data_IF_599173931560
#
_entry.id   IF_599173931560
#
_cell.length_a   1.000
_cell.length_b   1.000
_cell.length_c   1.000
_cell.angle_alpha   90.00
_cell.angle_beta   90.00
_cell.angle_gamma   90.00
#
_symmetry.space_group_name_H-M   'P 1'
#
loop_
_entity.id
_entity.type
_entity.pdbx_description
1 polymer ?
#
# COMPACT_ATOMS: atom_id res chain seq x y z
N UNK A 1 9.26 -12.65 -12.01
CA UNK A 1 8.83 -11.57 -12.75
C UNK A 1 8.14 -12.31 -14.18
N UNK A 2 7.32 -12.76 -14.63
CA UNK A 2 6.75 -13.35 -15.83
C UNK A 2 7.70 -12.79 -16.82
N UNK A 3 7.72 -13.41 -18.36
CA UNK A 3 8.41 -12.30 -18.85
C UNK A 3 7.24 -11.71 -19.95
N UNK A 4 7.55 -10.23 -20.34
CA UNK A 4 6.27 -9.67 -21.52
C UNK A 4 7.20 -10.07 -22.71
N UNK A 5 6.11 -10.76 -23.40
CA UNK A 5 5.86 -11.78 -24.68
C UNK A 5 5.50 -10.53 -25.49
N UNK A 6 4.67 -9.85 -25.62
CA UNK A 6 4.15 -8.83 -26.60
C UNK A 6 3.55 -7.60 -25.96
N UNK A 7 4.08 -5.96 -26.16
CA UNK A 7 3.00 -5.07 -26.07
C UNK A 7 2.32 -4.72 -26.89
N UNK A 8 1.05 -5.16 -26.95
CA UNK A 8 -0.12 -4.59 -28.10
C UNK A 8 -0.12 -3.34 -28.01
N UNK A 9 -0.75 -2.42 -29.10
CA UNK A 9 -1.09 -0.74 -28.97
C UNK A 9 -2.42 -0.46 -27.81
N UNK A 10 -2.45 0.29 -27.21
CA UNK A 10 -3.17 0.85 -26.29
C UNK A 10 -2.52 0.09 -24.58
N UNK A 11 -3.26 -0.35 -23.78
CA UNK A 11 -2.64 -0.85 -22.24
C UNK A 11 -2.84 -2.22 -22.05
N UNK A 12 -2.27 -2.92 -23.16
CA UNK A 12 -2.57 -4.60 -23.36
C UNK A 12 -1.20 -5.15 -23.38
N UNK A 13 -0.94 -5.63 -22.74
CA UNK A 13 0.39 -6.64 -23.05
C UNK A 13 0.17 -8.22 -23.25
N UNK A 14 1.08 -9.18 -23.33
CA UNK A 14 0.61 -11.02 -23.53
C UNK A 14 2.43 -11.06 -22.31
N UNK A 15 1.84 -11.44 -21.63
CA UNK A 15 3.16 -12.04 -20.70
C UNK A 15 2.87 -13.80 -20.15
N UNK A 16 4.24 -14.16 -19.65
CA UNK A 16 4.71 -15.60 -19.45
C UNK A 16 3.40 -15.96 -18.48
N UNK A 17 2.63 -17.03 -18.69
CA UNK A 17 1.88 -17.49 -18.22
C UNK A 17 2.94 -18.53 -17.24
N UNK A 18 2.34 -17.89 -15.61
CA UNK A 18 3.53 -18.77 -14.43
C UNK A 18 2.50 -19.56 -13.67
N UNK A 19 2.77 -21.29 -14.33
CA UNK A 19 1.98 -21.62 -13.12
C UNK A 19 2.52 -21.86 -11.74
N UNK A 20 2.25 -21.05 -10.96
CA UNK A 20 1.97 -21.13 -9.74
C UNK A 20 0.79 -21.00 -8.76
N UNK A 21 0.64 -21.09 -7.33
CA UNK A 21 -0.35 -21.06 -6.77
C UNK A 21 -0.35 -19.44 -6.10
N UNK A 22 -1.20 -18.56 -6.27
CA UNK A 22 -1.80 -17.53 -5.25
C UNK A 22 -1.83 -17.98 -3.82
N UNK A 23 -0.81 -16.56 -3.27
CA UNK A 23 -0.89 -16.60 -2.01
C UNK A 23 -2.10 -17.11 -1.41
N UNK A 24 -2.35 -18.31 -0.43
CA UNK A 24 -3.51 -18.23 0.50
C UNK A 24 -3.67 -17.71 2.01
N UNK A 25 -3.99 -16.54 2.08
CA UNK A 25 -4.14 -15.52 3.55
C UNK A 25 -4.61 -17.13 4.44
N UNK A 26 -4.43 -17.63 5.09
CA UNK A 26 -4.33 -18.42 6.17
C UNK A 26 -3.46 -17.94 7.24
N UNK A 27 -3.98 -16.97 8.47
CA UNK A 27 -3.17 -15.85 9.64
C UNK A 27 -2.01 -16.94 10.07
N UNK A 28 -2.12 -18.75 10.24
CA UNK A 28 -1.06 -19.35 10.73
C UNK A 28 0.11 -19.40 9.39
N UNK A 29 -0.20 -19.07 7.98
CA UNK A 29 0.65 -19.19 6.98
C UNK A 29 1.29 -17.51 6.78
N UNK A 30 0.43 -16.75 7.21
CA UNK A 30 1.16 -15.44 7.19
C UNK A 30 2.49 -15.16 8.18
N UNK A 31 2.27 -15.53 9.00
CA UNK A 31 3.45 -15.70 10.37
C UNK A 31 4.92 -16.86 9.02
N UNK A 32 4.15 -17.72 8.90
CA UNK A 32 5.30 -18.56 8.35
C UNK A 32 5.93 -17.88 7.20
N UNK A 33 5.14 -17.12 6.06
CA UNK A 33 6.01 -16.52 4.96
C UNK A 33 6.48 -15.28 5.06
N UNK A 34 6.04 -14.32 6.42
CA UNK A 34 6.41 -12.89 6.55
C UNK A 34 7.22 -12.67 5.85
N UNK A 35 8.44 -13.49 6.26
CA UNK A 35 9.77 -13.15 6.41
C UNK A 35 9.90 -13.38 4.75
N UNK A 36 9.73 -13.68 4.06
CA UNK A 36 9.92 -14.00 2.56
C UNK A 36 9.57 -13.82 1.42
N UNK A 37 8.09 -12.91 2.33
CA UNK A 37 7.41 -11.56 1.34
C UNK A 37 8.34 -10.33 1.83
N UNK A 38 8.88 -9.89 3.11
CA UNK A 38 9.52 -8.71 3.30
C UNK A 38 10.75 -8.81 2.57
N UNK A 39 11.89 -10.28 2.34
CA UNK A 39 12.79 -10.01 1.66
C UNK A 39 12.23 -10.23 0.29
N UNK A 40 11.23 -10.37 -0.33
CA UNK A 40 10.89 -9.92 -1.68
C UNK A 40 10.91 -8.49 -1.85
N UNK A 41 10.63 -7.60 -0.75
CA UNK A 41 10.67 -6.41 -0.71
C UNK A 41 12.05 -5.64 -0.38
N UNK A 42 12.91 -6.62 0.08
CA UNK A 42 13.74 -5.73 0.48
C UNK A 42 14.98 -5.56 -0.56
N UNK A 43 15.02 -6.68 -1.60
CA UNK A 43 15.56 -7.50 -2.77
C UNK A 43 15.22 -6.46 -3.89
N UNK A 44 13.64 -5.40 -3.40
CA UNK A 44 13.40 -4.58 -4.46
C UNK A 44 13.88 -2.92 -4.24
N UNK A 45 14.02 -3.24 -2.79
CA UNK A 45 14.72 -1.92 -2.06
C UNK A 45 16.24 -1.88 -2.07
N UNK A 46 16.92 -2.55 -2.25
CA UNK A 46 18.19 -2.58 -2.15
C UNK A 46 18.97 -1.97 -3.56
N UNK A 47 17.79 -2.20 -4.52
CA UNK A 47 18.27 -1.83 -5.98
C UNK A 47 18.69 -0.79 -6.29
N UNK A 48 18.36 0.53 -5.12
CA UNK A 48 18.36 1.60 -5.24
C UNK A 48 18.53 2.23 -3.88
N UNK A 49 19.79 2.97 -3.52
CA UNK A 49 19.61 3.37 -2.22
C UNK A 49 18.95 4.41 -1.45
N UNK A 50 18.02 4.16 -0.97
CA UNK A 50 17.16 4.81 -0.13
C UNK A 50 17.52 6.33 -0.20
N UNK A 51 16.65 6.90 -0.74
CA UNK A 51 16.69 8.71 -0.97
C UNK A 51 15.90 8.76 -0.04
N UNK A 52 16.32 9.97 1.13
CA UNK A 52 15.77 10.69 1.95
C UNK A 52 15.34 12.16 1.43
N UNK A 53 13.99 12.02 1.54
CA UNK A 53 13.06 13.31 1.07
C UNK A 53 12.88 14.17 2.52
N UNK A 54 12.18 15.03 2.47
CA UNK A 54 11.57 15.51 3.61
C UNK A 54 9.97 14.98 3.43
N UNK A 55 9.55 14.73 4.70
CA UNK A 55 8.15 13.94 4.95
C UNK A 55 7.00 15.04 4.03
N UNK A 56 7.17 16.76 4.54
CA UNK A 56 6.29 17.48 3.69
C UNK A 56 6.44 17.96 2.21
N UNK A 57 7.85 18.03 2.05
CA UNK A 57 7.94 17.92 0.38
C UNK A 57 7.23 16.82 -0.42
N UNK A 58 7.31 15.49 0.39
CA UNK A 58 7.09 14.29 -0.46
C UNK A 58 5.22 14.31 -0.30
N UNK A 59 4.42 14.55 1.15
CA UNK A 59 3.34 14.58 1.12
C UNK A 59 2.49 15.85 0.48
N UNK A 60 3.42 17.05 0.17
CA UNK A 60 2.85 17.79 -0.55
C UNK A 60 2.99 17.71 -1.97
N UNK A 61 3.68 17.17 -2.37
CA UNK A 61 3.82 16.34 -4.07
C UNK A 61 2.61 15.37 -4.10
N UNK A 62 2.47 14.65 -3.16
CA UNK A 62 1.42 13.58 -3.14
C UNK A 62 -0.53 14.25 -3.25
N UNK A 63 0.24 15.31 -2.62
CA UNK A 63 -1.36 16.28 -1.75
C UNK A 63 -2.02 16.66 -3.63
N UNK A 64 -1.13 17.66 -4.16
CA UNK A 64 -1.30 18.14 -5.77
C UNK A 64 -1.41 17.16 -6.73
N UNK A 65 -0.94 15.65 -6.86
CA UNK A 65 -1.00 14.89 -7.58
C UNK A 65 -2.65 14.47 -6.97
N UNK A 66 -2.89 14.47 -6.10
CA UNK A 66 -4.47 13.54 -5.59
C UNK A 66 -5.40 14.65 -6.08
N UNK A 67 -5.29 16.26 -5.88
CA UNK A 67 -5.96 17.27 -6.27
C UNK A 67 -6.29 17.97 -7.84
N UNK A 68 -4.66 17.14 -8.21
CA UNK A 68 -5.40 16.95 -9.71
C UNK A 68 -6.25 15.79 -10.54
N UNK A 69 -5.91 14.92 -10.06
CA UNK A 69 -6.79 13.35 -9.91
C UNK A 69 -8.82 13.71 -9.65
N UNK A 70 -8.56 14.82 -8.42
CA UNK A 70 -10.04 15.17 -8.17
C UNK A 70 -10.48 15.89 -9.11
N UNK A 71 -9.71 16.97 -9.34
CA UNK A 71 -10.74 17.43 -10.80
C UNK A 71 -11.75 16.66 -12.08
N UNK A 72 -11.43 15.50 -12.10
CA UNK A 72 -12.07 14.78 -13.29
C UNK A 72 -13.80 14.17 -12.26
N UNK A 73 -13.29 14.24 -10.99
CA UNK A 73 -14.82 13.78 -10.67
C UNK A 73 -15.60 14.71 -9.78
N UNK A 74 -15.27 16.23 -10.14
CA UNK A 74 -15.98 17.61 -9.51
C UNK A 74 -17.33 17.40 -9.65
N UNK A 75 -18.05 16.22 -10.03
CA UNK A 75 -19.87 15.97 -10.37
C UNK A 75 -20.30 15.27 -8.70
N UNK A 76 -19.18 14.71 -8.20
CA UNK A 76 -19.40 13.55 -7.17
C UNK A 76 -18.86 14.77 -5.67
N UNK A 77 -19.34 15.70 -5.59
CA UNK A 77 -18.67 17.11 -4.81
C UNK A 77 -18.77 16.03 -3.60
N UNK A 78 -19.59 15.64 -2.69
CA UNK A 78 -19.50 15.23 -1.70
C UNK A 78 -18.49 13.85 -1.26
N UNK A 79 -17.73 12.71 -2.01
CA UNK A 79 -16.79 12.36 -2.32
C UNK A 79 -15.56 13.17 -1.98
N UNK A 80 -15.48 13.88 -3.31
CA UNK A 80 -14.49 14.63 -3.34
C UNK A 80 -13.91 15.28 -2.59
N UNK A 81 -15.22 16.05 -1.85
CA UNK A 81 -15.07 16.61 -0.18
C UNK A 81 -14.23 15.76 1.07
N UNK A 82 -15.03 14.58 1.22
CA UNK A 82 -14.36 13.62 1.95
C UNK A 82 -13.03 12.88 1.89
N UNK A 83 -12.39 12.84 0.70
CA UNK A 83 -11.24 12.66 0.31
C UNK A 83 -10.61 14.21 0.61
N UNK A 84 -11.10 15.26 0.75
CA UNK A 84 -10.03 16.79 0.56
C UNK A 84 -9.92 16.85 2.43
N UNK A 85 -11.39 16.43 2.76
CA UNK A 85 -11.40 16.58 4.70
C UNK A 85 -10.36 15.46 5.10
N UNK A 86 -9.69 14.57 4.25
CA UNK A 86 -8.68 13.67 4.76
C UNK A 86 -7.44 13.76 4.93
N UNK A 87 -7.25 14.10 3.59
CA UNK A 87 -5.88 14.98 2.97
C UNK A 87 -5.81 15.96 3.99
N UNK A 88 -6.51 16.99 4.33
CA UNK A 88 -6.00 17.94 5.37
C UNK A 88 -5.86 17.36 6.57
N UNK A 89 -6.49 16.13 7.01
CA UNK A 89 -5.79 15.88 8.56
C UNK A 89 -5.21 14.94 8.69
N UNK A 90 -4.48 14.51 7.35
CA UNK A 90 -2.93 13.96 7.20
C UNK A 90 -2.28 14.78 7.08
N UNK A 91 -2.39 16.16 6.14
CA UNK A 91 -1.39 17.27 6.33
C UNK A 91 -0.90 18.04 7.35
N UNK A 92 -2.22 17.90 8.25
CA UNK A 92 -1.86 18.50 9.82
C UNK A 92 -1.12 17.72 10.56
N UNK A 93 -0.85 16.29 10.36
CA UNK A 93 -0.82 15.10 11.41
C UNK A 93 1.03 14.77 11.09
N UNK A 94 1.61 14.90 9.50
CA UNK A 94 2.92 14.70 9.22
C UNK A 94 3.67 15.78 10.00
N UNK A 95 4.33 15.31 10.88
CA UNK A 95 5.62 15.85 11.72
C UNK A 95 7.00 16.23 10.35
N UNK A 96 7.80 17.31 10.27
CA UNK A 96 9.20 17.27 9.43
C UNK A 96 10.13 16.25 10.12
N UNK A 97 10.02 15.89 8.92
CA UNK A 97 11.40 14.13 9.35
C UNK A 97 11.64 14.21 8.05
N UNK A 98 13.08 13.92 7.94
CA UNK A 98 13.67 13.03 6.87
C UNK A 98 13.10 11.53 6.57
N UNK A 99 12.21 11.23 5.50
CA UNK A 99 11.73 9.79 5.27
C UNK A 99 13.01 9.02 4.00
N UNK A 100 12.63 7.92 3.61
CA UNK A 100 12.71 6.85 2.84
C UNK A 100 12.18 6.28 2.39
N UNK A 101 12.68 6.83 0.88
CA UNK A 101 11.95 6.45 -0.09
C UNK A 101 12.60 5.30 -1.24
N UNK A 102 11.39 4.52 -1.74
CA UNK A 102 12.70 3.67 -2.42
C UNK A 102 11.54 2.96 -3.64
N UNK A 103 11.76 2.22 -4.22
CA UNK A 103 10.74 1.32 -5.33
C UNK A 103 10.15 0.69 -4.59
N UNK A 104 8.59 0.74 -4.83
CA UNK A 104 7.84 -0.32 -4.54
C UNK A 104 6.98 -1.27 -5.47
N UNK A 105 6.57 -2.29 -5.19
CA UNK A 105 5.61 -2.78 -6.38
C UNK A 105 4.11 -1.99 -6.09
N UNK A 106 4.32 -1.36 -5.30
CA UNK A 106 2.29 -0.32 -5.17
C UNK A 106 1.43 -1.37 -5.04
N UNK A 107 1.61 -2.66 -5.37
CA UNK A 107 0.18 -3.01 -4.92
C UNK A 107 0.37 -4.56 -4.71
N UNK A 108 1.28 -4.25 -3.37
CA UNK A 108 1.26 -5.73 -3.03
C UNK A 108 0.85 -6.36 -1.73
N UNK A 109 -0.94 -6.57 -2.31
CA UNK A 109 -1.65 -7.00 -1.88
C UNK A 109 -1.85 -8.53 -1.98
N UNK A 110 -2.09 -9.36 -1.47
CA UNK A 110 -1.80 -10.74 -1.25
C UNK A 110 -2.44 -11.90 -2.80
N UNK A 111 -3.38 -10.87 -3.27
CA UNK A 111 -3.44 -11.69 -4.81
C UNK A 111 -1.95 -11.33 -5.29
N UNK A 112 -1.35 -10.53 -5.52
CA UNK A 112 -0.33 -10.37 -6.31
C UNK A 112 0.58 -10.86 -5.70
N UNK A 113 0.83 -11.96 -4.40
CA UNK A 113 1.83 -12.51 -4.15
C UNK A 113 1.79 -14.44 -4.16
N UNK A 114 2.50 -14.58 -4.94
CA UNK A 114 2.52 -16.16 -5.96
C UNK A 114 3.32 -16.99 -4.89
N UNK A 115 3.83 -18.38 -4.68
CA UNK A 115 4.31 -18.89 -3.89
C UNK A 115 4.73 -20.09 -5.03
N UNK A 116 5.61 -20.90 -4.51
CA UNK A 116 5.83 -22.32 -4.96
C UNK A 116 6.57 -22.37 -3.52
N UNK A 117 7.38 -23.86 -3.76
CA UNK A 117 7.17 -24.63 -2.60
C UNK A 117 8.64 -23.97 -1.83
N UNK A 118 9.67 -23.05 -2.54
CA UNK A 118 10.34 -22.64 -1.55
C UNK A 118 11.03 -21.49 -1.98
N UNK A 119 10.02 -20.42 -3.06
CA UNK A 119 10.32 -18.73 -2.79
C UNK A 119 8.89 -18.39 -2.64
N UNK A 120 8.88 -17.06 -2.68
CA UNK A 120 7.63 -16.08 -3.37
C UNK A 120 8.10 -15.17 -4.03
N UNK A 121 7.00 -14.61 -4.96
CA UNK A 121 7.77 -14.02 -6.39
C UNK A 121 6.34 -12.74 -6.20
N UNK A 122 6.67 -11.74 -6.19
CA UNK A 122 5.54 -10.65 -6.64
C UNK A 122 5.09 -11.12 -8.52
N UNK A 123 3.47 -10.78 -8.68
CA UNK A 123 3.30 -10.57 -10.21
C UNK A 123 1.98 -9.02 -9.92
N UNK A 124 2.02 -8.43 -11.52
CA UNK A 124 1.53 -7.56 -11.68
C UNK A 124 1.74 -6.11 -11.42
N UNK A 125 3.24 -5.78 -11.81
CA UNK A 125 3.96 -4.61 -11.56
C UNK A 125 3.23 -3.25 -12.05
N UNK A 126 2.14 -3.18 -12.49
CA UNK A 126 1.96 -1.82 -12.85
C UNK A 126 1.40 -0.53 -12.52
N UNK A 127 1.86 -0.93 -10.79
CA UNK A 127 2.01 -0.09 -9.98
C UNK A 127 2.99 0.23 -9.64
N UNK A 128 3.82 -0.38 -9.53
CA UNK A 128 5.57 0.08 -9.86
C UNK A 128 5.77 1.55 -9.63
N UNK A 129 6.47 2.13 -8.66
CA UNK A 129 6.91 3.27 -8.69
C UNK A 129 7.80 3.81 -7.55
N UNK A 130 8.21 5.00 -7.19
CA UNK A 130 8.69 5.31 -5.89
C UNK A 130 8.23 5.76 -4.54
N UNK A 131 7.70 4.91 -3.44
CA UNK A 131 7.13 5.30 -2.42
C UNK A 131 8.19 5.32 -1.06
N UNK A 132 7.35 5.05 -0.42
CA UNK A 132 7.66 5.34 1.29
C UNK A 132 8.27 3.78 1.52
N UNK A 133 9.54 3.75 2.25
CA UNK A 133 9.46 2.67 2.29
C UNK A 133 8.52 1.59 2.82
N UNK A 134 8.16 1.60 3.90
CA UNK A 134 6.95 0.89 4.21
C UNK A 134 5.56 0.68 4.25
N UNK A 135 5.38 1.10 2.20
CA UNK A 135 4.46 1.34 1.54
C UNK A 135 3.82 -0.46 1.13
N UNK A 136 4.98 -1.24 0.83
CA UNK A 136 4.60 -2.58 0.28
C UNK A 136 4.07 -3.19 1.51
N UNK A 137 5.02 -2.77 2.78
CA UNK A 137 4.40 -3.89 3.87
C UNK A 137 3.92 -3.42 4.63
N UNK A 138 3.15 -2.56 4.52
CA UNK A 138 1.38 -2.31 5.60
C UNK A 138 0.13 -2.34 4.09
N UNK A 139 0.47 -2.46 2.75
CA UNK A 139 -0.33 -2.59 2.21
C UNK A 139 -0.54 -4.28 2.44
N UNK A 140 0.90 -5.01 2.24
CA UNK A 140 0.59 -6.64 2.40
C UNK A 140 -0.19 -7.11 4.05
N UNK A 141 0.18 -6.20 5.12
CA UNK A 141 -0.27 -6.40 6.15
C UNK A 141 -1.77 -6.11 6.37
N UNK A 142 -1.98 -5.13 5.72
CA UNK A 142 -3.57 -4.75 5.37
C UNK A 142 -4.45 -5.42 4.78
N UNK A 143 -3.53 -6.02 4.13
CA UNK A 143 -4.39 -7.41 3.31
C UNK A 143 -4.97 -8.77 3.59
N UNK A 144 -4.02 -9.06 4.34
CA UNK A 144 -4.11 -10.16 5.21
C UNK A 144 -5.26 -9.72 6.62
N UNK A 145 -5.38 -8.91 7.07
CA UNK A 145 -6.19 -8.28 8.34
C UNK A 145 -7.53 -8.02 7.33
N UNK A 146 -7.90 -7.11 6.40
CA UNK A 146 -9.03 -6.98 6.24
C UNK A 146 -9.44 -8.71 5.40
N UNK A 147 -8.75 -9.74 4.89
CA UNK A 147 -9.16 -10.41 4.64
C UNK A 147 -10.00 -11.50 5.83
N UNK A 148 -8.53 -11.64 6.66
CA UNK A 148 -9.17 -12.64 7.91
C UNK A 148 -9.89 -12.03 8.87
N UNK A 149 -10.58 -10.46 8.69
CA UNK A 149 -11.19 -10.11 9.53
C UNK A 149 -12.91 -10.53 8.33
N UNK A 150 -12.76 -10.00 7.12
CA UNK A 150 -13.98 -10.56 6.40
C UNK A 150 -14.55 -12.17 6.66
N UNK A 151 -13.51 -13.05 6.73
CA UNK A 151 -13.72 -14.10 7.05
C UNK A 151 -13.80 -14.73 8.44
N UNK A 152 -14.26 -13.61 9.68
CA UNK A 152 -14.28 -13.78 11.15
C UNK A 152 -12.86 -14.90 11.66
N UNK A 153 -12.37 -14.99 10.91
CA UNK A 153 -10.83 -15.39 11.29
C UNK A 153 -9.83 -15.04 12.01
N UNK A 154 -9.94 -13.64 12.17
CA UNK A 154 -8.79 -12.82 13.15
C UNK A 154 -9.50 -12.19 14.16
N UNK A 155 -8.88 -12.77 15.59
CA UNK A 155 -9.18 -12.66 16.82
C UNK A 155 -8.56 -11.20 17.77
N UNK A 156 -7.75 -10.65 16.55
CA UNK A 156 -6.88 -9.43 17.09
C UNK A 156 -7.61 -8.48 16.86
N UNK A 157 -6.87 -7.54 17.73
CA UNK A 157 -7.40 -6.12 17.03
C UNK A 157 -6.33 -5.26 15.94
N UNK A 158 -6.99 -4.81 14.66
CA UNK A 158 -6.40 -4.40 13.49
C UNK A 158 -4.87 -3.83 13.76
N UNK A 159 -4.66 -3.10 14.54
CA UNK A 159 -4.34 -1.96 14.66
C UNK A 159 -2.93 -2.17 14.82
N UNK A 160 -3.47 -3.08 16.50
CA UNK A 160 -2.09 -3.85 16.97
C UNK A 160 -0.94 -4.70 16.11
N UNK A 161 -1.32 -5.29 15.41
CA UNK A 161 -0.58 -5.54 14.51
C UNK A 161 -0.26 -5.07 13.34
N UNK A 162 -0.41 -4.23 12.85
CA UNK A 162 0.36 -3.05 11.96
C UNK A 162 1.21 -2.32 12.70
N UNK A 163 1.35 -1.93 13.87
CA UNK A 163 1.81 -0.91 14.90
C UNK A 163 3.46 -1.96 15.37
N UNK A 164 2.62 -2.95 15.88
CA UNK A 164 4.20 -4.15 16.28
C UNK A 164 4.48 -4.33 14.95
N UNK A 165 4.35 -4.58 13.88
CA UNK A 165 5.24 -4.84 12.95
C UNK A 165 5.74 -3.74 12.60
N UNK A 166 5.76 -2.47 12.00
CA UNK A 166 5.90 -1.39 12.09
C UNK A 166 7.16 -0.55 12.71
N UNK A 167 7.25 -0.90 14.29
CA UNK A 167 8.02 -1.26 15.37
C UNK A 167 8.81 -2.04 14.94
N UNK A 168 8.92 -3.52 14.59
CA UNK A 168 10.03 -4.57 13.87
C UNK A 168 10.60 -4.25 12.79
N UNK A 169 10.02 -3.64 12.02
CA UNK A 169 10.56 -3.03 10.66
C UNK A 169 11.45 -1.66 10.94
N UNK A 170 11.21 -0.72 12.01
CA UNK A 170 12.03 0.52 12.57
C UNK A 170 12.97 0.11 12.82
N UNK A 171 12.84 -1.47 13.63
CA UNK A 171 14.27 -1.94 13.93
C UNK A 171 14.95 -2.17 12.82
N UNK A 172 14.75 -2.57 11.86
CA UNK A 172 15.36 -3.47 10.58
C UNK A 172 16.18 -2.40 9.83
N UNK A 173 14.94 -0.89 9.46
CA UNK A 173 15.77 0.49 8.68
C UNK A 173 16.15 0.92 9.68
N UNK A 174 16.76 0.80 11.28
CA UNK A 174 17.21 1.69 12.16
C UNK A 174 16.42 2.96 12.22
N UNK A 175 15.06 2.97 11.53
CA UNK A 175 14.25 4.09 12.27
C UNK A 175 13.42 4.21 13.73
N UNK A 176 13.75 5.41 14.04
CA UNK A 176 13.10 5.93 15.66
C UNK A 176 11.67 5.49 15.98
N UNK A 177 11.46 4.93 17.02
CA UNK A 177 9.87 4.33 16.95
C UNK A 177 8.99 5.52 16.50
N UNK A 178 9.40 6.61 17.60
CA UNK A 178 8.24 8.58 17.27
C UNK A 178 8.75 8.71 16.00
N UNK A 179 9.00 8.15 15.35
CA UNK A 179 9.52 8.57 13.21
C UNK A 179 8.32 7.56 12.92
N UNK A 180 7.98 6.11 13.18
CA UNK A 180 7.32 5.52 12.49
C UNK A 180 5.97 5.88 12.17
N UNK A 181 5.05 6.98 12.49
CA UNK A 181 3.85 7.32 13.06
C UNK A 181 3.86 8.06 11.28
N UNK A 182 4.64 9.18 10.51
CA UNK A 182 4.36 9.53 9.36
C UNK A 182 4.20 8.87 8.42
N UNK A 183 4.76 7.26 8.50
CA UNK A 183 4.31 6.28 7.48
C UNK A 183 3.38 5.45 7.31
N UNK A 184 2.28 5.83 8.52
CA UNK A 184 0.49 5.62 8.58
C UNK A 184 0.16 6.66 7.45
N UNK A 185 0.48 8.33 7.98
CA UNK A 185 -0.06 9.09 7.22
C UNK A 185 0.41 9.30 5.73
N UNK A 186 1.53 8.99 5.60
CA UNK A 186 1.82 8.96 3.77
C UNK A 186 1.54 7.54 3.25
N UNK A 187 1.23 6.26 4.02
CA UNK A 187 0.73 5.15 3.12
C UNK A 187 -0.71 6.04 2.81
N UNK A 188 -1.76 6.39 3.76
CA UNK A 188 -2.63 6.92 3.16
C UNK A 188 -2.93 7.75 2.20
N UNK A 189 -2.08 8.62 2.29
CA UNK A 189 -1.54 9.43 0.55
C UNK A 189 -1.42 8.49 -0.70
N UNK A 190 -0.48 7.81 -0.67
CA UNK A 190 0.06 6.78 -1.10
C UNK A 190 -1.11 5.79 -1.81
N UNK A 191 -1.96 5.75 -1.11
CA UNK A 191 -3.11 4.57 -1.39
C UNK A 191 -4.15 5.17 -1.76
N UNK A 192 -4.81 6.25 -1.65
CA UNK A 192 -5.86 7.68 -2.14
C UNK A 192 -5.48 7.42 -3.64
N UNK A 193 -3.84 8.15 -4.27
CA UNK A 193 -3.45 8.29 -5.48
C UNK A 193 -3.61 6.93 -6.26
N UNK A 194 -2.82 6.16 -5.16
CA UNK A 194 -2.41 4.78 -5.82
C UNK A 194 -4.10 4.41 -6.66
N UNK A 195 -5.18 4.42 -5.84
CA UNK A 195 -6.72 4.10 -6.46
C UNK A 195 -7.06 5.15 -7.59
N UNK A 196 -6.59 6.42 -7.04
CA UNK A 196 -7.18 7.30 -8.11
C UNK A 196 -6.73 7.05 -9.23
N UNK A 197 -5.47 6.66 -9.73
CA UNK A 197 -4.99 6.55 -10.84
C UNK A 197 -5.82 5.76 -11.91
N UNK A 198 -6.55 4.55 -11.57
CA UNK A 198 -7.63 3.68 -12.20
C UNK A 198 -8.73 4.52 -12.40
N UNK A 199 -8.71 5.16 -12.46
CA UNK A 199 -10.28 6.19 -12.95
C UNK A 199 -10.50 6.03 -14.75
N UNK A 200 -8.89 5.34 -15.41
CA UNK A 200 -9.59 5.16 -16.67
C UNK A 200 -10.00 3.65 -17.01
N UNK A 201 -9.87 2.49 -16.31
CA UNK A 201 -10.12 1.38 -16.11
C UNK A 201 -11.49 1.71 -15.48
N UNK A 202 -11.87 2.11 -14.33
CA UNK A 202 -12.99 2.09 -13.30
C UNK A 202 -13.56 3.57 -13.05
N UNK A 203 -13.45 3.80 -13.83
CA UNK A 203 -14.42 5.21 -14.27
C UNK A 203 -14.54 5.76 -12.46
N UNK A 204 -15.57 6.18 -12.38
CA UNK A 204 -16.16 7.05 -11.21
C UNK A 204 -15.73 6.12 -9.66
N UNK A 205 -15.79 4.74 -9.90
CA UNK A 205 -15.87 3.49 -8.57
C UNK A 205 -14.27 3.65 -8.19
N UNK A 206 -13.38 4.38 -8.91
CA UNK A 206 -11.99 4.86 -8.37
C UNK A 206 -11.96 5.69 -6.88
N UNK A 207 -12.91 6.55 -7.19
CA UNK A 207 -13.02 7.53 -6.27
C UNK A 207 -13.78 6.54 -4.78
N UNK A 208 -14.81 5.76 -4.94
CA UNK A 208 -15.22 5.23 -4.22
C UNK A 208 -14.24 4.42 -3.31
N UNK A 209 -13.61 3.47 -4.48
CA UNK A 209 -12.57 2.62 -3.49
C UNK A 209 -11.62 3.57 -2.93
N UNK A 210 -11.12 4.15 -3.58
CA UNK A 210 -10.13 5.07 -2.69
C UNK A 210 -10.42 5.85 -1.09
N UNK A 211 -11.55 6.15 -1.19
CA UNK A 211 -12.66 6.99 0.24
C UNK A 211 -12.62 5.34 1.10
N UNK A 212 -13.24 4.19 0.72
CA UNK A 212 -13.94 2.78 1.57
C UNK A 212 -12.37 2.49 2.01
N UNK A 213 -11.28 2.07 0.81
CA UNK A 213 -10.19 1.70 2.14
C UNK A 213 -9.06 2.60 2.67
N UNK A 214 -9.47 3.62 2.77
CA UNK A 214 -8.83 5.09 3.56
C UNK A 214 -9.38 4.88 4.90
N UNK A 215 -11.04 5.05 5.20
CA UNK A 215 -11.59 4.60 6.11
C UNK A 215 -11.66 3.68 6.64
N UNK A 216 -11.60 2.44 6.11
CA UNK A 216 -11.51 1.03 7.08
C UNK A 216 -9.65 1.50 6.99
N UNK A 217 -8.87 1.85 6.59
CA UNK A 217 -7.18 1.66 7.32
C UNK A 217 -7.34 2.53 8.31
N UNK A 218 -8.35 3.76 8.80
CA UNK A 218 -7.88 4.46 10.35
C UNK A 218 -8.88 3.85 10.90
N UNK A 219 -10.47 2.96 10.53
CA UNK A 219 -10.41 1.94 11.35
C UNK A 219 -9.39 0.96 12.09
N UNK A 220 -8.59 0.31 11.39
CA UNK A 220 -7.72 -0.57 11.62
C UNK A 220 -6.89 0.16 12.61
N UNK A 221 -6.47 1.65 12.07
CA UNK A 221 -5.54 2.62 13.32
C UNK A 221 -5.87 2.90 14.22
N UNK A 222 -7.29 3.16 14.35
CA UNK A 222 -8.24 3.64 15.88
C UNK A 222 -7.98 1.85 16.53
N UNK A 223 -7.92 0.98 16.22
CA UNK A 223 -8.77 -0.29 16.61
C UNK A 223 -9.78 -0.35 16.52
N UNK A 224 -10.47 0.56 16.08
CA UNK A 224 -12.12 0.86 15.66
C UNK A 224 -12.76 -0.22 14.68
N UNK A 225 -11.76 -1.23 13.90
CA UNK A 225 -12.39 -2.52 12.59
C UNK A 225 -13.38 -3.44 13.79
N UNK A 226 -14.87 -2.97 14.09
CA UNK A 226 -16.10 -3.50 14.23
C UNK A 226 -16.30 -4.80 13.22
N UNK A 227 -16.28 -5.78 14.00
CA UNK A 227 -16.95 -7.34 13.55
C UNK A 227 -18.60 -7.15 13.11
#
# INVERSE_FOLDING_TARGET
>A
MPKILEIKKGSYYKEQYINKKLFKTEPEKWEKYKKLIYQSFDDLHLKKMNEKMDSYVYSDALVRDIESQLKHFAHLSNEVEKIKEMMDFVKKSITDQKIYINYSHGDAWVGNIIRNKKSISLIDWHDFGNRSIFFDHITSIYSVVKINTQNKQWNGTGSRSIDKELNQLSNIYSIPIEKIKVYHFLFMLELIISRLKYKDEIGDEALKIAFDWTEKFKQVLKGECQI
#
